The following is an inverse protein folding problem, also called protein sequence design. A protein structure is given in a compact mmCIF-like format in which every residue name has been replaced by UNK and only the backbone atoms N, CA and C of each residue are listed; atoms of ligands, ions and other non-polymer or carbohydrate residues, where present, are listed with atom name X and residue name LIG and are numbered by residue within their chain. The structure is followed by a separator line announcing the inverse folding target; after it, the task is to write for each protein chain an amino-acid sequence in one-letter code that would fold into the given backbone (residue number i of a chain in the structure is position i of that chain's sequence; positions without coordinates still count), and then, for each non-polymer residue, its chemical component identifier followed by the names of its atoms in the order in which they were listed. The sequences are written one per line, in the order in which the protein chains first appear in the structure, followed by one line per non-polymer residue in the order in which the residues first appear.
data_IF_017531604539
#
_entry.id   IF_017531604539
#
_cell.length_a   1.000
_cell.length_b   1.000
_cell.length_c   1.000
_cell.angle_alpha   90.00
_cell.angle_beta   90.00
_cell.angle_gamma   90.00
#
_symmetry.space_group_name_H-M   'P 1'
#
loop_
_entity.id
_entity.type
_entity.pdbx_description
1 polymer ?
#
# COMPACT_ATOMS: atom_id res chain seq x y z
N UNK A 1 -9.26 2.48 26.22
CA UNK A 1 -9.38 3.45 25.51
C UNK A 1 -9.05 4.36 26.47
N UNK A 2 -9.69 4.45 27.78
CA UNK A 2 -9.19 5.66 29.20
C UNK A 2 -7.60 5.11 29.15
N UNK A 3 -7.18 4.13 29.47
CA UNK A 3 -6.34 3.53 29.22
C UNK A 3 -4.71 4.28 28.61
N UNK A 4 -5.19 4.25 27.58
CA UNK A 4 -4.21 5.00 26.53
C UNK A 4 -3.64 6.50 26.07
N UNK A 5 -4.23 7.57 27.20
CA UNK A 5 -4.30 8.65 27.25
C UNK A 5 -4.08 9.63 25.61
N UNK A 6 -5.04 9.09 24.81
CA UNK A 6 -5.28 9.66 23.44
C UNK A 6 -6.22 10.64 23.70
N UNK A 7 -5.91 12.13 23.43
CA UNK A 7 -6.80 13.35 23.44
C UNK A 7 -7.42 13.14 22.19
N UNK A 8 -8.56 12.84 22.43
CA UNK A 8 -9.60 12.65 21.34
C UNK A 8 -9.95 13.55 20.41
N UNK A 9 -9.48 14.56 19.12
CA UNK A 9 -9.75 15.75 18.43
C UNK A 9 -11.51 15.69 17.81
N UNK A 10 -12.06 14.33 17.74
CA UNK A 10 -13.18 14.27 16.68
C UNK A 10 -13.12 13.06 16.21
N UNK A 11 -14.65 12.50 16.04
CA UNK A 11 -15.37 11.27 15.93
C UNK A 11 -16.10 10.94 14.55
N UNK A 12 -15.60 10.02 13.72
CA UNK A 12 -16.28 10.26 12.28
C UNK A 12 -16.95 8.85 12.57
N UNK A 13 -17.94 8.44 12.01
CA UNK A 13 -19.02 7.23 11.68
C UNK A 13 -20.19 7.42 10.49
N UNK A 14 -19.61 6.12 9.88
CA UNK A 14 -21.11 5.69 8.87
C UNK A 14 -21.68 5.66 9.31
N UNK A 15 -22.19 5.12 10.30
CA UNK A 15 -23.51 4.41 11.20
C UNK A 15 -23.81 5.40 12.21
N UNK A 16 -25.18 5.49 12.24
CA UNK A 16 -25.70 6.57 13.62
C UNK A 16 -25.26 5.47 15.22
N UNK A 17 -24.73 5.92 15.91
CA UNK A 17 -24.11 5.30 17.52
C UNK A 17 -24.61 6.38 18.59
N UNK A 18 -24.74 6.03 19.66
CA UNK A 18 -24.83 6.71 20.94
C UNK A 18 -23.53 8.08 21.01
N UNK A 19 -22.73 8.13 20.63
CA UNK A 19 -21.60 8.80 20.85
C UNK A 19 -21.38 10.02 19.37
N UNK A 20 -22.37 9.30 18.13
CA UNK A 20 -21.99 9.96 17.16
C UNK A 20 -23.08 10.21 15.46
N UNK A 21 -23.49 11.22 15.13
CA UNK A 21 -23.86 10.65 14.10
C UNK A 21 -23.62 10.45 12.81
N UNK A 22 -24.22 10.04 11.82
CA UNK A 22 -23.76 9.44 10.62
C UNK A 22 -23.69 10.51 9.67
N UNK A 23 -22.49 10.46 9.66
CA UNK A 23 -21.82 11.63 8.73
C UNK A 23 -22.00 11.09 7.30
N UNK A 24 -21.61 11.92 6.06
CA UNK A 24 -21.86 11.56 4.70
C UNK A 24 -20.26 12.02 4.07
N UNK A 25 -20.12 11.36 2.95
CA UNK A 25 -19.01 11.54 1.53
C UNK A 25 -17.94 11.32 2.46
N UNK A 26 -16.62 11.99 2.48
CA UNK A 26 -15.24 11.31 2.04
C UNK A 26 -14.76 11.94 3.48
N UNK A 27 -13.98 11.03 4.23
CA UNK A 27 -13.08 11.81 5.63
C UNK A 27 -11.81 10.76 5.25
N UNK A 28 -10.62 11.32 6.05
CA UNK A 28 -9.45 11.04 5.97
C UNK A 28 -8.87 10.08 7.50
N UNK A 29 -8.84 8.64 7.03
CA UNK A 29 -8.24 8.06 8.07
C UNK A 29 -7.03 7.54 8.12
N UNK A 30 -5.88 7.81 8.59
CA UNK A 30 -4.76 7.92 8.88
C UNK A 30 -3.94 8.27 7.01
N UNK A 31 -3.92 9.16 6.40
CA UNK A 31 -4.03 10.03 5.47
C UNK A 31 -4.57 8.75 4.43
N UNK A 32 -5.34 8.25 4.24
CA UNK A 32 -6.36 7.46 3.70
C UNK A 32 -7.57 8.17 3.22
N UNK A 33 -7.98 7.83 2.29
CA UNK A 33 -9.47 8.26 1.78
C UNK A 33 -10.83 7.40 2.39
N UNK A 34 -11.48 7.92 3.28
CA UNK A 34 -12.70 6.83 3.88
C UNK A 34 -13.71 7.39 3.32
N UNK A 35 -14.23 6.58 1.90
CA UNK A 35 -16.24 7.07 2.13
C UNK A 35 -17.06 6.69 2.73
N UNK A 36 -17.80 7.39 3.42
CA UNK A 36 -18.30 7.01 4.79
C UNK A 36 -19.57 6.22 4.09
N UNK A 37 -20.28 6.74 2.64
CA UNK A 37 -21.20 6.28 2.23
C UNK A 37 -21.20 5.00 1.59
N UNK A 38 -20.19 4.25 0.77
CA UNK A 38 -20.17 3.16 0.10
C UNK A 38 -19.20 2.27 1.13
N UNK A 39 -19.04 2.90 2.20
CA UNK A 39 -17.75 2.26 3.67
C UNK A 39 -16.78 1.82 2.33
N UNK A 40 -16.17 2.58 1.85
CA UNK A 40 -14.66 1.85 1.48
C UNK A 40 -13.42 2.92 1.44
N UNK A 41 -12.34 2.27 1.69
CA UNK A 41 -11.00 3.10 1.49
C UNK A 41 -10.01 3.39 0.24
N UNK A 42 -9.33 3.99 0.07
CA UNK A 42 -8.98 4.99 -1.34
C UNK A 42 -7.98 5.55 -0.90
N UNK A 43 -6.61 5.46 -1.43
CA UNK A 43 -5.66 5.76 -1.25
C UNK A 43 -5.65 7.73 -1.80
N UNK A 44 -4.68 8.39 -0.83
CA UNK A 44 -5.04 10.17 -1.59
C UNK A 44 -3.63 10.00 -2.25
N UNK A 45 -4.36 10.18 -3.30
CA UNK A 45 -3.25 10.74 -4.80
C UNK A 45 -3.22 12.48 -5.23
N UNK A 46 -2.25 12.87 -4.30
CA UNK A 46 -2.11 14.25 -5.45
C UNK A 46 -1.66 14.16 -6.51
N UNK A 47 -2.59 14.85 -7.68
CA UNK A 47 -2.01 14.49 -8.85
C UNK A 47 -1.43 15.51 -9.70
N UNK A 48 -2.06 16.78 -8.89
CA UNK A 48 -1.04 18.24 -8.79
C UNK A 48 -0.05 18.62 -8.50
N UNK A 49 0.71 17.63 -7.67
CA UNK A 49 2.19 17.79 -7.34
C UNK A 49 2.96 16.78 -8.07
N UNK A 50 2.48 15.94 -9.02
CA UNK A 50 3.19 15.01 -10.03
C UNK A 50 3.45 15.95 -10.93
N UNK A 51 2.56 17.25 -11.35
CA UNK A 51 3.03 17.51 -13.33
C UNK A 51 4.11 18.42 -13.34
N UNK A 52 4.55 18.93 -12.20
CA UNK A 52 5.18 20.48 -11.61
C UNK A 52 6.85 20.40 -11.77
N UNK A 53 7.53 19.53 -11.96
CA UNK A 53 9.00 19.98 -12.21
C UNK A 53 9.39 19.72 -13.48
N UNK A 54 10.03 20.66 -14.40
CA UNK A 54 11.03 20.44 -15.55
C UNK A 54 12.02 19.80 -15.02
N UNK A 55 12.75 19.60 -14.06
CA UNK A 55 14.08 19.00 -14.17
C UNK A 55 13.49 17.29 -12.63
N UNK A 56 14.04 16.30 -12.96
CA UNK A 56 13.87 15.20 -12.46
C UNK A 56 15.11 14.65 -11.89
N UNK A 57 15.20 15.45 -10.34
CA UNK A 57 16.70 15.04 -9.79
C UNK A 57 16.17 13.77 -8.88
N UNK A 58 17.11 13.17 -8.20
CA UNK A 58 17.30 12.02 -7.31
C UNK A 58 16.39 12.59 -5.99
N UNK A 59 16.52 13.93 -5.92
CA UNK A 59 15.40 14.36 -4.40
C UNK A 59 14.03 14.03 -5.14
N UNK A 60 14.16 14.71 -6.15
CA UNK A 60 12.32 14.85 -6.54
C UNK A 60 11.74 13.21 -6.85
N UNK A 61 12.39 12.73 -7.13
CA UNK A 61 11.90 11.14 -7.17
C UNK A 61 11.77 9.99 -5.36
N UNK A 62 12.54 10.77 -4.95
CA UNK A 62 13.02 10.08 -3.66
C UNK A 62 11.51 10.93 -3.02
N UNK A 63 11.22 11.94 -3.24
CA UNK A 63 10.40 12.98 -1.90
C UNK A 63 9.05 12.46 -2.86
N UNK A 64 8.70 12.08 -4.09
CA UNK A 64 7.25 11.90 -4.70
C UNK A 64 6.77 10.45 -4.15
N UNK A 65 7.97 9.42 -4.26
CA UNK A 65 7.77 8.45 -3.80
C UNK A 65 7.53 8.46 -2.19
N UNK A 66 7.80 9.11 -0.98
CA UNK A 66 7.54 9.43 0.10
C UNK A 66 6.08 9.60 0.45
N UNK A 67 5.74 10.30 -0.40
CA UNK A 67 4.30 11.20 -0.64
C UNK A 67 3.53 9.95 -0.46
N UNK A 68 3.53 8.97 -1.27
CA UNK A 68 2.53 7.82 -0.84
C UNK A 68 2.18 6.83 0.55
N UNK A 69 1.57 7.74 1.29
CA UNK A 69 0.82 6.46 2.50
C UNK A 69 -0.09 5.48 2.14
N UNK A 70 0.61 3.81 2.18
CA UNK A 70 0.30 2.96 1.69
C UNK A 70 0.07 2.02 2.94
N UNK A 71 -0.35 1.99 4.18
CA UNK A 71 -0.36 1.04 5.40
C UNK A 71 -0.72 -0.11 5.12
N UNK A 72 -1.69 -0.44 4.49
CA UNK A 72 -2.43 -1.53 4.23
C UNK A 72 -1.70 -2.77 3.12
N UNK A 73 -1.05 -1.68 1.90
CA UNK A 73 0.12 -1.86 1.13
C UNK A 73 -1.24 -2.72 -0.12
N UNK A 74 -2.24 -1.32 0.03
CA UNK A 74 -3.21 -1.45 -1.58
C UNK A 74 -2.29 -1.04 -2.66
N UNK A 75 -1.52 -0.40 -2.53
CA UNK A 75 -0.31 0.19 -3.86
C UNK A 75 0.95 -0.41 -4.14
N UNK A 76 0.96 -1.73 -3.36
CA UNK A 76 1.97 -2.90 -3.01
C UNK A 76 2.59 -2.53 -4.69
N UNK A 77 2.11 -3.08 -5.53
CA UNK A 77 1.83 -3.31 -6.86
C UNK A 77 2.74 -2.06 -7.71
N UNK A 78 2.22 -1.24 -7.84
CA UNK A 78 2.36 0.27 -8.18
C UNK A 78 3.80 0.98 -7.24
N UNK A 79 3.72 0.69 -6.06
CA UNK A 79 4.41 1.10 -5.54
C UNK A 79 5.77 0.45 -5.71
N UNK A 80 5.94 -0.84 -6.16
CA UNK A 80 7.41 -1.64 -6.10
C UNK A 80 8.49 -0.80 -7.79
N UNK A 81 7.88 -0.63 -8.50
CA UNK A 81 8.75 -0.15 -9.76
C UNK A 81 9.79 1.28 -9.28
N UNK A 82 8.94 2.31 -8.37
CA UNK A 82 9.99 3.50 -8.12
C UNK A 82 10.60 3.10 -6.78
N UNK A 83 10.57 2.06 -6.21
CA UNK A 83 11.55 2.00 -5.41
C UNK A 83 12.75 1.43 -5.95
N UNK A 84 12.58 0.28 -7.12
CA UNK A 84 13.61 -0.23 -7.86
C UNK A 84 14.48 0.64 -8.48
N UNK A 85 13.88 1.55 -8.64
CA UNK A 85 14.69 3.07 -9.79
C UNK A 85 15.25 3.83 -8.38
N UNK A 86 14.46 3.90 -7.26
CA UNK A 86 15.22 4.47 -6.26
C UNK A 86 16.74 3.74 -6.03
N UNK A 87 16.30 2.44 -5.84
CA UNK A 87 18.04 1.65 -5.48
C UNK A 87 18.73 1.96 -6.81
N UNK A 88 18.58 1.58 -7.95
CA UNK A 88 19.33 2.02 -8.80
C UNK A 88 20.15 3.33 -8.75
N UNK A 89 19.54 4.12 -8.40
CA UNK A 89 19.75 5.86 -8.29
C UNK A 89 20.73 5.61 -7.49
N UNK A 90 21.18 4.98 -6.49
CA UNK A 90 21.49 4.84 -4.61
C UNK A 90 22.63 4.09 -5.50
N UNK A 91 23.03 2.98 -6.43
CA UNK A 91 23.77 2.28 -6.79
C UNK A 91 25.00 3.20 -7.77
N UNK A 92 24.24 3.82 -8.61
CA UNK A 92 24.47 4.92 -9.50
C UNK A 92 25.59 6.27 -9.04
N UNK A 93 25.62 6.60 -7.93
CA UNK A 93 26.21 7.56 -7.31
C UNK A 93 26.07 8.60 -7.48
N UNK A 94 24.70 9.14 -8.06
CA UNK A 94 24.50 10.45 -8.61
C UNK A 94 24.28 11.17 -7.45
N UNK A 95 24.35 12.79 -7.45
CA UNK A 95 23.97 13.81 -6.25
C UNK A 95 22.84 13.61 -6.25
N UNK A 96 22.13 14.65 -4.75
CA UNK A 96 20.63 14.64 -4.96
C UNK A 96 19.65 15.65 -5.98
N UNK A 97 20.80 16.98 -6.27
CA UNK A 97 20.23 17.77 -7.30
C UNK A 97 20.48 17.60 -9.15
N UNK A 98 21.53 16.40 -9.10
CA UNK A 98 21.68 16.40 -10.45
C UNK A 98 20.74 15.62 -11.55
N UNK A 99 20.72 16.41 -12.57
CA UNK A 99 19.96 16.32 -13.64
C UNK A 99 19.90 15.06 -13.84
N UNK A 100 18.90 13.35 -14.03
CA UNK A 100 19.10 12.30 -14.11
C UNK A 100 19.33 11.83 -15.59
N UNK A 101 19.89 11.02 -16.21
CA UNK A 101 19.75 10.53 -17.78
C UNK A 101 18.17 10.29 -18.08
N UNK A 102 17.61 10.38 -19.39
CA UNK A 102 16.43 10.12 -20.30
C UNK A 102 16.43 8.48 -19.78
N UNK A 103 17.18 7.48 -19.35
CA UNK A 103 16.66 6.57 -18.64
C UNK A 103 15.96 6.11 -17.83
N UNK A 104 16.84 6.97 -16.34
CA UNK A 104 15.89 6.90 -15.04
C UNK A 104 14.21 8.16 -15.52
N UNK A 105 14.10 9.42 -16.38
CA UNK A 105 13.53 10.35 -16.41
C UNK A 105 12.36 9.45 -17.13
N UNK A 106 12.74 8.77 -18.24
CA UNK A 106 11.40 8.10 -19.36
C UNK A 106 10.24 6.90 -17.83
N UNK A 107 11.62 5.67 -17.22
CA UNK A 107 11.07 5.08 -16.08
C UNK A 107 10.10 5.73 -15.32
N UNK A 108 11.07 7.03 -14.55
CA UNK A 108 9.69 7.15 -13.73
C UNK A 108 8.76 8.26 -14.14
N UNK A 109 8.70 8.96 -15.29
CA UNK A 109 7.45 9.14 -15.75
C UNK A 109 6.29 8.41 -16.42
N UNK A 110 6.59 6.98 -17.04
CA UNK A 110 5.69 5.95 -17.40
C UNK A 110 4.76 6.25 -16.10
N UNK A 111 5.76 5.90 -15.17
CA UNK A 111 5.13 4.92 -13.32
C UNK A 111 3.92 6.31 -13.12
N UNK A 112 4.54 7.69 -13.42
CA UNK A 112 4.14 8.43 -12.64
C UNK A 112 2.65 8.84 -13.70
N UNK A 113 2.97 8.83 -14.65
CA UNK A 113 2.08 8.45 -15.61
C UNK A 113 0.47 7.38 -15.34
N UNK A 114 1.08 6.05 -15.21
CA UNK A 114 0.41 5.08 -15.03
C UNK A 114 -0.64 5.29 -13.04
N UNK A 115 0.03 6.50 -12.62
CA UNK A 115 -0.59 6.62 -11.55
C UNK A 115 -2.17 7.04 -11.45
N UNK A 116 -2.59 7.49 -11.74
CA UNK A 116 -3.91 8.44 -12.50
C UNK A 116 -4.77 7.02 -12.36
N UNK A 117 -4.47 6.03 -12.91
CA UNK A 117 -5.08 4.60 -12.95
C UNK A 117 -5.53 4.38 -11.33
N UNK A 118 -4.67 4.22 -10.49
CA UNK A 118 -5.03 4.54 -8.80
C UNK A 118 -6.02 4.93 -8.10
N UNK A 119 -6.33 6.37 -9.30
CA UNK A 119 -7.14 6.85 -8.64
C UNK A 119 -8.84 5.67 -8.58
N UNK A 120 -9.19 4.82 -9.52
CA UNK A 120 -10.16 4.00 -9.14
C UNK A 120 -10.10 3.57 -7.90
N UNK A 121 -9.25 3.03 -7.82
CA UNK A 121 -8.61 1.58 -6.89
C UNK A 121 -9.38 2.00 -5.82
N UNK A 122 -10.80 1.06 -4.97
CA UNK A 122 -11.08 1.31 -3.78
C UNK A 122 -11.25 -0.58 -3.27
N UNK A 123 -11.16 -0.08 -1.93
CA UNK A 123 -11.04 -1.31 -1.31
C UNK A 123 -12.18 -1.07 -0.19
N UNK A 124 -13.44 -2.65 -0.42
CA UNK A 124 -14.49 -2.05 1.15
C UNK A 124 -13.51 -2.50 2.50
N UNK A 125 -13.78 -1.17 3.37
CA UNK A 125 -13.46 -1.20 5.04
C UNK A 125 -13.40 -2.45 5.66
N UNK A 126 -15.20 -2.83 5.26
CA UNK A 126 -15.74 -3.87 6.16
C UNK A 126 -15.54 -5.12 5.16
N UNK A 127 -14.86 -6.23 5.93
CA UNK A 127 -15.04 -7.84 5.12
C UNK A 127 -15.11 -8.63 7.01
N UNK A 128 -16.67 -9.14 6.06
CA UNK A 128 -17.24 -10.17 6.56
C UNK A 128 -16.44 -11.42 6.74
N UNK A 129 -15.63 -11.52 8.10
CA UNK A 129 -15.47 -13.22 8.44
C UNK A 129 -16.67 -13.79 8.99
N UNK A 130 -16.23 -15.41 8.67
CA UNK A 130 -17.19 -16.03 8.73
C UNK A 130 -16.46 -17.51 9.19
N UNK A 131 -17.23 -18.61 9.41
CA UNK A 131 -16.54 -19.56 10.25
C UNK A 131 -15.89 -20.68 8.96
N UNK A 132 -16.49 -20.44 8.15
CA UNK A 132 -15.42 -20.86 6.60
C UNK A 132 -14.17 -20.07 6.17
N UNK A 133 -14.13 -18.94 6.78
CA UNK A 133 -13.45 -18.04 6.11
C UNK A 133 -11.95 -18.06 5.65
N UNK A 134 -11.32 -18.05 5.06
CA UNK A 134 -9.95 -18.52 4.74
C UNK A 134 -8.92 -17.51 4.49
N UNK A 135 -7.70 -18.29 5.12
CA UNK A 135 -6.65 -16.72 4.69
C UNK A 135 -6.14 -17.87 3.89
N UNK A 136 -5.81 -16.23 2.53
CA UNK A 136 -4.66 -17.03 1.58
C UNK A 136 -3.50 -16.45 1.18
N UNK A 137 -2.76 -17.09 1.48
CA UNK A 137 -1.05 -16.37 1.48
C UNK A 137 -0.55 -16.20 0.23
N UNK A 138 0.23 -15.26 -0.71
CA UNK A 138 0.76 -15.85 -1.82
C UNK A 138 1.71 -14.81 -1.23
N UNK A 139 3.10 -15.47 -1.97
CA UNK A 139 4.51 -14.63 -1.97
C UNK A 139 5.12 -15.29 -3.19
N UNK A 140 5.76 -13.87 -3.46
CA UNK A 140 6.55 -13.90 -5.30
C UNK A 140 7.95 -13.39 -4.97
N UNK A 141 8.75 -13.63 -5.74
CA UNK A 141 10.15 -13.13 -5.70
C UNK A 141 10.96 -12.86 -7.44
N UNK A 142 11.36 -12.06 -7.50
CA UNK A 142 12.38 -11.79 -8.81
C UNK A 142 13.67 -11.23 -7.83
N UNK A 143 14.67 -11.45 -9.14
CA UNK A 143 16.20 -10.69 -9.20
C UNK A 143 15.85 -9.17 -8.06
N UNK A 144 14.80 -8.26 -8.76
CA UNK A 144 14.82 -6.96 -7.94
C UNK A 144 14.18 -6.84 -6.92
N UNK A 145 12.91 -8.13 -6.12
CA UNK A 145 11.98 -7.59 -5.10
C UNK A 145 11.58 -8.94 -4.70
N UNK A 146 10.76 -8.64 -3.72
CA UNK A 146 9.64 -10.11 -3.07
C UNK A 146 9.00 -9.42 -2.43
N UNK A 147 7.96 -10.08 -2.91
CA UNK A 147 6.33 -9.56 -2.15
C UNK A 147 5.36 -11.09 -1.49
N UNK A 148 5.06 -10.42 -0.76
CA UNK A 148 3.60 -11.07 -0.53
C UNK A 148 2.23 -10.19 -0.23
N UNK A 149 1.40 -10.86 -0.14
CA UNK A 149 -0.07 -10.57 -0.18
C UNK A 149 -1.01 -11.73 0.59
N UNK A 150 -1.86 -11.21 1.54
CA UNK A 150 -2.59 -11.62 2.12
C UNK A 150 -4.38 -11.60 1.87
N UNK A 151 -5.37 -12.52 0.58
CA UNK A 151 -6.74 -12.25 1.12
C UNK A 151 -7.57 -12.95 1.96
N UNK A 152 -8.34 -12.64 2.11
CA UNK A 152 -9.61 -13.16 2.85
C UNK A 152 -10.90 -13.86 1.75
N UNK A 153 -11.03 -14.95 1.73
CA UNK A 153 -12.11 -16.03 0.68
C UNK A 153 -12.79 -15.88 2.04
N UNK A 154 -14.35 -15.23 2.01
CA UNK A 154 -15.14 -15.81 2.66
C UNK A 154 -16.82 -15.86 2.01
N UNK A 155 -17.27 -17.02 1.97
CA UNK A 155 -18.41 -17.70 1.68
C UNK A 155 -20.06 -16.51 2.02
N UNK A 156 -20.35 -15.54 1.04
CA UNK A 156 -21.73 -14.44 2.05
C UNK A 156 -22.96 -15.05 0.46
N UNK A 157 -23.74 -15.48 1.51
CA UNK A 157 -24.86 -16.00 0.50
C UNK A 157 -24.73 -16.98 -0.40
N UNK A 158 -23.96 -17.84 -0.72
CA UNK A 158 -23.88 -19.10 -1.41
C UNK A 158 -22.21 -18.13 -2.36
N UNK A 159 -22.24 -17.32 -2.36
CA UNK A 159 -20.89 -16.47 -3.06
C UNK A 159 -19.30 -16.29 -2.22
N UNK A 160 -18.39 -17.06 -3.11
CA UNK A 160 -17.60 -16.78 -2.85
C UNK A 160 -16.29 -14.88 -3.03
N UNK A 161 -16.44 -14.76 -2.02
CA UNK A 161 -15.90 -13.17 -1.93
C UNK A 161 -14.48 -13.10 -1.67
N UNK A 162 -13.80 -12.73 -2.64
CA UNK A 162 -12.10 -12.50 -2.17
C UNK A 162 -11.67 -10.93 -1.97
N UNK A 163 -11.01 -10.62 -0.69
CA UNK A 163 -11.02 -9.36 -0.56
C UNK A 163 -9.19 -9.58 0.19
N UNK A 164 -8.58 -8.51 -0.66
CA UNK A 164 -7.38 -8.09 -0.03
C UNK A 164 -7.47 -7.26 1.33
N UNK A 165 -6.91 -8.12 2.21
CA UNK A 165 -6.53 -7.67 3.70
C UNK A 165 -5.46 -6.53 3.57
N UNK A 166 -4.34 -7.09 3.20
CA UNK A 166 -2.99 -6.36 3.71
C UNK A 166 -1.60 -7.23 2.22
N UNK A 167 -0.98 -6.19 1.78
CA UNK A 167 0.01 -6.48 0.86
C UNK A 167 1.73 -6.02 1.71
N UNK A 168 2.58 -6.52 1.03
CA UNK A 168 3.99 -5.93 1.67
C UNK A 168 4.92 -6.10 0.49
N UNK A 169 5.61 -5.23 -0.01
CA UNK A 169 6.31 -5.74 -1.08
C UNK A 169 8.01 -5.45 -0.37
N UNK A 170 9.24 -5.58 -0.95
CA UNK A 170 10.58 -5.56 -0.30
C UNK A 170 11.30 -5.52 -1.29
N UNK A 171 12.45 -4.31 -1.77
CA UNK A 171 13.06 -4.27 -2.55
C UNK A 171 14.48 -5.65 -2.09
N UNK A 172 15.05 -6.27 -2.90
CA UNK A 172 15.84 -7.48 -3.14
C UNK A 172 17.01 -6.55 -2.52
N UNK A 173 17.92 -7.38 -1.56
CA UNK A 173 19.06 -6.59 -1.16
C UNK A 173 20.22 -6.38 -2.00
N UNK A 174 21.21 -5.47 -1.77
CA UNK A 174 22.55 -5.09 -3.06
C UNK A 174 23.26 -5.96 -3.05
N UNK A 175 23.80 -7.19 -1.98
CA UNK A 175 24.13 -8.29 -2.33
C UNK A 175 23.29 -9.13 -2.65
N UNK A 176 23.93 -9.70 -3.97
CA UNK A 176 23.08 -10.84 -4.85
C UNK A 176 22.88 -11.72 -4.15
N UNK A 177 21.37 -12.03 -3.78
CA UNK A 177 20.67 -13.36 -3.41
C UNK A 177 20.69 -14.30 -4.80
N UNK A 178 20.51 -15.32 -4.61
CA UNK A 178 20.03 -16.53 -5.17
C UNK A 178 18.58 -16.58 -5.42
N UNK A 179 17.77 -16.75 -6.59
CA UNK A 179 16.44 -16.54 -6.42
C UNK A 179 15.74 -17.33 -5.48
N UNK A 180 16.46 -18.73 -5.13
CA UNK A 180 15.17 -19.52 -4.21
C UNK A 180 15.61 -18.72 -2.72
N UNK A 181 16.70 -18.27 -2.40
CA UNK A 181 16.72 -17.12 -1.12
C UNK A 181 16.34 -16.01 -1.04
N UNK A 182 15.46 -15.43 -2.49
CA UNK A 182 14.51 -14.60 -2.24
C UNK A 182 13.03 -15.24 -2.14
N UNK A 183 13.07 -16.04 -2.73
CA UNK A 183 11.91 -16.78 -2.66
C UNK A 183 11.67 -17.28 -1.08
N UNK A 184 12.41 -17.91 0.02
CA UNK A 184 12.58 -17.70 1.25
C UNK A 184 12.28 -16.83 2.17
N UNK A 185 12.91 -15.49 1.16
CA UNK A 185 12.69 -14.36 1.93
C UNK A 185 11.45 -13.34 2.05
N UNK A 186 10.46 -14.04 0.74
CA UNK A 186 9.11 -13.88 0.43
C UNK A 186 8.17 -14.58 1.44
N UNK A 187 8.42 -16.00 1.50
CA UNK A 187 7.83 -16.66 2.47
C UNK A 187 7.96 -16.27 3.94
N UNK A 188 9.10 -15.70 4.59
CA UNK A 188 9.57 -14.87 5.71
C UNK A 188 8.12 -13.87 5.97
N UNK A 189 8.30 -13.12 4.76
CA UNK A 189 7.59 -11.87 5.23
C UNK A 189 5.86 -12.27 5.03
N UNK A 190 5.40 -13.25 4.37
CA UNK A 190 4.22 -13.87 4.30
C UNK A 190 3.45 -14.12 5.29
N UNK A 191 4.52 -15.21 6.19
CA UNK A 191 4.17 -15.65 7.78
C UNK A 191 4.16 -14.87 8.00
N UNK A 192 5.21 -13.71 8.37
CA UNK A 192 5.16 -12.37 9.08
C UNK A 192 3.71 -11.83 9.21
N UNK A 193 3.60 -11.33 7.78
CA UNK A 193 2.10 -10.77 7.57
C UNK A 193 1.12 -11.17 7.88
N UNK A 194 0.53 -12.37 7.67
CA UNK A 194 -0.19 -13.45 8.13
C UNK A 194 -0.43 -13.49 9.55
N UNK A 195 0.77 -14.00 9.87
CA UNK A 195 0.67 -14.16 11.72
C UNK A 195 -0.03 -12.48 12.38
N UNK A 196 0.20 -11.54 11.42
CA UNK A 196 -0.09 -10.43 11.89
C UNK A 196 -1.23 -9.94 11.63
N UNK A 197 -2.31 -10.34 10.40
CA UNK A 197 -2.99 -10.67 10.68
C UNK A 197 -4.32 -11.46 11.35
N UNK A 198 -3.83 -12.51 11.27
CA UNK A 198 -4.46 -13.34 12.76
C UNK A 198 -4.75 -12.89 13.71
N UNK A 199 -3.85 -12.07 14.29
CA UNK A 199 -3.67 -11.30 15.50
C UNK A 199 -4.71 -10.00 15.44
N UNK A 200 -4.50 -9.39 14.85
CA UNK A 200 -5.67 -8.46 14.40
C UNK A 200 -7.39 -8.96 14.90
N UNK A 201 -7.23 -9.90 14.07
CA UNK A 201 -8.75 -10.81 13.51
C UNK A 201 -9.32 -11.28 14.81
N UNK A 202 -8.58 -11.78 15.94
CA UNK A 202 -8.53 -12.40 16.50
C UNK A 202 -8.36 -11.93 18.21
N UNK A 203 -9.40 -11.28 18.89
CA UNK A 203 -9.54 -10.16 19.49
C UNK A 203 -8.88 -11.02 20.88
#
# INVERSE_FOLDING_TARGET
MAKGCFNLRGWESNVECKHASKHSGNTSVLGIIWNLDEDTLKCKIDFEILSCETKITKRFILSTVQKFYDPLGMLTPSTLLPKLILQDLWKSHFSWEEELPFTFVDKFSKWLNEMYLLKDVTLPRFMNFNETSELHVFVDACKGAYAACVFVISEVEGESKVRLIRAKNRVAPLKSLSIPRLELMACFIGARLVNSVIKAIDP
#
